data_IF_458012045609
#
_entry.id   IF_458012045609
#
_cell.length_a   1.000
_cell.length_b   1.000
_cell.length_c   1.000
_cell.angle_alpha   90.00
_cell.angle_beta   90.00
_cell.angle_gamma   90.00
#
_symmetry.space_group_name_H-M   'P 1'
#
loop_
_entity.id
_entity.type
_entity.pdbx_description
1 polymer ?
#
# COMPACT_ATOMS: atom_id res chain seq x y z
N UNK A 1 -7.10 -6.78 1.11
CA UNK A 1 -6.33 -4.99 1.42
C UNK A 1 -5.65 -4.79 2.05
N UNK A 2 -4.43 -4.63 1.39
CA UNK A 2 -2.57 -4.68 1.88
C UNK A 2 -2.37 -3.19 3.09
N UNK A 3 -2.74 -2.34 2.64
CA UNK A 3 -2.50 -0.93 3.70
C UNK A 3 -2.69 -1.43 5.21
N UNK A 4 -4.30 -2.14 4.88
CA UNK A 4 -4.53 -2.82 6.62
C UNK A 4 -3.81 -3.75 7.34
N UNK A 5 -2.94 -4.59 6.03
CA UNK A 5 -2.33 -5.78 6.72
C UNK A 5 -0.72 -5.09 7.37
N UNK A 6 -0.16 -3.86 6.14
CA UNK A 6 0.79 -3.53 6.69
C UNK A 6 0.76 -2.92 7.99
N UNK A 7 -0.29 -2.21 8.32
CA UNK A 7 -0.89 -1.24 9.84
C UNK A 7 -0.52 -2.56 10.49
N UNK A 8 -1.07 -3.72 10.63
CA UNK A 8 -1.47 -4.83 11.52
C UNK A 8 -0.24 -5.40 11.66
N UNK A 9 0.67 -5.81 10.77
CA UNK A 9 2.06 -6.02 10.94
C UNK A 9 2.93 -5.23 11.45
N UNK A 10 2.58 -4.02 11.96
CA UNK A 10 3.91 -3.17 12.90
C UNK A 10 3.21 -3.80 13.66
N UNK A 11 2.49 -4.35 14.68
CA UNK A 11 2.36 -4.82 16.12
C UNK A 11 1.33 -3.72 16.98
N UNK A 12 0.82 -4.00 17.81
CA UNK A 12 -0.55 -3.60 18.13
C UNK A 12 -0.12 -2.21 19.12
N UNK A 13 1.00 -1.74 19.23
CA UNK A 13 1.58 -0.82 19.60
C UNK A 13 1.74 0.44 18.64
N UNK A 14 2.21 0.21 17.28
CA UNK A 14 2.61 0.89 16.35
C UNK A 14 1.63 0.99 15.22
N UNK A 15 0.13 0.18 14.72
CA UNK A 15 -0.37 -0.07 13.83
C UNK A 15 -0.89 1.66 13.48
N UNK A 16 -1.51 2.33 14.56
CA UNK A 16 -2.04 3.69 14.25
C UNK A 16 -0.76 4.47 13.98
N UNK A 17 0.70 4.55 13.79
CA UNK A 17 1.30 5.48 13.11
C UNK A 17 1.32 6.05 12.03
N UNK A 18 1.89 6.96 11.50
CA UNK A 18 1.80 7.51 10.36
C UNK A 18 2.46 6.04 9.51
N UNK A 19 1.84 5.91 8.15
CA UNK A 19 2.51 5.08 7.04
C UNK A 19 2.84 5.67 5.55
N UNK A 20 4.09 5.92 4.97
CA UNK A 20 4.64 6.35 4.39
C UNK A 20 4.13 5.59 2.73
N UNK A 21 4.16 6.07 1.42
CA UNK A 21 3.93 5.36 0.48
C UNK A 21 5.29 4.33 0.35
N UNK A 22 6.42 4.68 0.56
CA UNK A 22 7.66 4.62 -0.15
C UNK A 22 7.94 3.12 1.07
N UNK A 23 7.50 3.41 2.15
CA UNK A 23 7.67 2.04 3.50
C UNK A 23 6.70 1.10 2.89
N UNK A 24 5.24 1.53 2.46
CA UNK A 24 4.54 0.17 1.58
C UNK A 24 4.40 -0.42 0.13
N UNK A 25 5.47 0.55 -0.29
CA UNK A 25 6.05 0.06 -1.65
C UNK A 25 6.54 -1.22 -1.67
N UNK A 26 7.54 -0.88 -0.63
CA UNK A 26 9.02 -2.40 -0.37
C UNK A 26 7.67 -3.16 0.28
N UNK A 27 7.30 -3.60 1.20
CA UNK A 27 6.52 -4.29 1.77
C UNK A 27 5.54 -4.74 0.72
N UNK A 28 4.76 -4.16 0.00
CA UNK A 28 3.58 -4.85 -0.99
C UNK A 28 4.49 -5.52 -2.36
N UNK A 29 5.35 -5.00 -2.51
CA UNK A 29 6.80 -5.78 -3.53
C UNK A 29 7.10 -7.55 -2.86
N UNK A 30 7.49 -7.14 -1.65
CA UNK A 30 7.78 -8.58 -1.11
C UNK A 30 6.52 -9.24 -0.87
N UNK A 31 5.29 -9.12 -0.58
CA UNK A 31 3.92 -9.38 -0.39
C UNK A 31 3.56 -10.35 -1.83
N UNK A 32 3.42 -9.55 -2.40
CA UNK A 32 3.43 -10.09 -4.02
C UNK A 32 4.17 -10.69 -4.09
N UNK A 33 5.06 -10.65 -4.57
CA UNK A 33 6.26 -11.77 -4.79
C UNK A 33 6.34 -12.79 -4.08
N UNK A 34 6.62 -13.24 -2.88
CA UNK A 34 6.87 -14.24 -1.62
C UNK A 34 5.59 -15.46 -2.19
N UNK A 35 4.90 -15.14 -2.60
CA UNK A 35 3.26 -15.96 -3.26
C UNK A 35 3.04 -16.02 -4.75
N UNK A 36 3.43 -16.83 -5.57
CA UNK A 36 3.78 -17.54 -6.95
C UNK A 36 2.26 -17.19 -7.74
N UNK A 37 1.43 -17.45 -6.62
CA UNK A 37 -0.12 -17.53 -7.28
C UNK A 37 -0.37 -16.07 -7.25
N UNK A 38 -0.20 -14.98 -5.97
CA UNK A 38 -0.29 -13.68 -6.07
C UNK A 38 0.35 -12.46 -6.77
N UNK A 39 1.38 -13.03 -7.29
CA UNK A 39 2.35 -12.77 -8.54
C UNK A 39 1.77 -12.83 -10.27
N UNK A 40 1.22 -14.10 -9.81
CA UNK A 40 0.59 -13.96 -11.48
C UNK A 40 -0.95 -14.00 -11.31
N UNK A 41 -1.38 -13.69 -10.54
CA UNK A 41 -2.96 -13.13 -10.57
C UNK A 41 -2.70 -11.51 -10.74
N UNK A 42 -1.98 -10.84 -9.77
CA UNK A 42 -2.06 -9.40 -9.57
C UNK A 42 -1.18 -8.52 -10.69
N UNK A 43 -0.30 -9.72 -11.59
CA UNK A 43 0.80 -9.27 -13.05
C UNK A 43 0.68 -9.85 -13.61
N UNK A 44 -0.96 -10.66 -14.25
CA UNK A 44 -1.57 -10.91 -15.14
C UNK A 44 -1.19 -10.20 -16.30
N UNK A 45 -1.09 -9.07 -16.00
CA UNK A 45 -1.37 -7.65 -17.54
C UNK A 45 0.07 -7.83 -17.88
N UNK A 46 0.21 -7.62 -19.80
CA UNK A 46 1.18 -7.81 -19.71
C UNK A 46 2.21 -6.92 -20.08
N UNK A 47 1.98 -5.72 -19.17
CA UNK A 47 2.73 -4.36 -18.67
C UNK A 47 3.46 -4.45 -17.40
N UNK A 48 2.87 -5.16 -16.44
CA UNK A 48 3.02 -5.57 -14.85
C UNK A 48 4.44 -6.58 -14.78
N UNK A 49 5.02 -7.42 -16.05
CA UNK A 49 5.95 -8.09 -15.67
C UNK A 49 6.99 -7.54 -14.90
N UNK A 50 7.39 -6.03 -15.62
CA UNK A 50 8.53 -5.11 -15.29
C UNK A 50 8.24 -4.68 -13.80
N UNK A 51 7.30 -5.45 -13.19
CA UNK A 51 7.43 -4.98 -11.98
C UNK A 51 7.98 -6.20 -10.98
N UNK A 52 7.98 -7.27 -11.64
CA UNK A 52 8.16 -8.69 -10.75
C UNK A 52 9.80 -8.18 -9.67
N UNK A 53 10.79 -7.30 -10.78
CA UNK A 53 12.03 -6.96 -10.40
C UNK A 53 12.14 -5.88 -9.38
N UNK A 54 12.43 -5.54 -8.37
CA UNK A 54 12.42 -4.19 -7.87
C UNK A 54 13.36 -3.49 -8.14
N UNK A 55 12.76 -2.35 -8.86
CA UNK A 55 13.54 -1.33 -9.65
C UNK A 55 13.02 -0.07 -9.25
N UNK A 56 13.67 1.16 -9.52
CA UNK A 56 13.18 2.98 -9.88
C UNK A 56 11.72 2.72 -10.47
N UNK A 57 11.20 1.77 -11.82
CA UNK A 57 10.13 1.83 -12.18
C UNK A 57 9.02 1.29 -11.66
N UNK A 58 9.55 0.25 -10.89
CA UNK A 58 8.13 -0.76 -10.35
C UNK A 58 8.36 -0.03 -8.98
N UNK A 59 9.18 0.36 -8.42
CA UNK A 59 8.99 2.07 -7.15
C UNK A 59 7.70 2.75 -7.58
N UNK A 60 8.41 3.35 -8.35
CA UNK A 60 7.36 4.76 -8.93
C UNK A 60 5.98 3.75 -9.27
N UNK A 61 5.80 3.30 -10.20
CA UNK A 61 4.41 2.47 -10.54
C UNK A 61 3.47 1.90 -9.54
N UNK A 62 4.08 1.09 -8.26
CA UNK A 62 3.57 1.28 -6.88
C UNK A 62 2.95 2.34 -6.43
N UNK A 63 3.85 3.52 -6.23
CA UNK A 63 3.50 4.46 -5.29
C UNK A 63 2.66 5.10 -5.90
N UNK A 64 2.47 5.11 -7.20
CA UNK A 64 0.98 5.83 -8.70
C UNK A 64 0.26 5.05 -7.93
N UNK A 65 0.50 3.27 -7.97
CA UNK A 65 -0.96 2.73 -7.49
C UNK A 65 -1.59 2.94 -6.38
N UNK A 66 -0.88 3.26 -5.23
CA UNK A 66 -1.37 3.61 -4.17
C UNK A 66 -1.98 5.23 -3.72
N UNK A 67 -0.99 5.59 -4.80
CA UNK A 67 -1.46 7.20 -4.45
C UNK A 67 -2.94 7.21 -5.31
N UNK A 68 -3.42 6.13 -6.07
CA UNK A 68 -4.73 6.31 -7.00
C UNK A 68 -5.69 5.12 -6.33
N UNK A 69 -5.19 4.44 -5.56
CA UNK A 69 -6.05 3.39 -4.53
C UNK A 69 -5.52 2.73 -3.65
N UNK A 70 -5.61 2.57 -2.87
CA UNK A 70 -6.69 3.04 -1.81
C UNK A 70 -6.56 4.35 -1.09
N UNK A 71 -5.48 4.88 -1.00
CA UNK A 71 -5.25 6.49 -0.78
C UNK A 71 -6.35 7.09 -0.60
N UNK A 72 -7.35 7.71 -1.79
CA UNK A 72 -8.15 8.72 -2.50
C UNK A 72 -9.17 8.26 -1.91
N UNK A 73 -9.49 6.75 -1.66
CA UNK A 73 -10.50 6.26 -1.69
C UNK A 73 -10.95 6.60 0.01
N UNK A 74 -10.24 6.12 0.80
CA UNK A 74 -9.85 5.59 2.08
C UNK A 74 -9.81 6.63 2.96
N UNK A 75 -9.61 8.22 2.46
CA UNK A 75 -10.19 8.84 2.74
C UNK A 75 -11.12 9.99 2.69
N UNK A 76 -11.96 9.41 1.99
CA UNK A 76 -13.14 10.18 1.34
C UNK A 76 -14.36 9.41 1.94
N UNK A 77 -14.35 8.04 2.77
CA UNK A 77 -15.30 7.65 3.41
C UNK A 77 -15.98 8.21 4.37
N UNK A 78 -16.72 8.78 5.04
CA UNK A 78 -17.62 9.04 5.35
C UNK A 78 -17.48 8.03 6.45
N UNK A 79 -16.91 8.38 8.08
CA UNK A 79 -17.11 7.61 9.16
C UNK A 79 -15.75 6.30 8.84
N UNK A 80 -14.47 6.61 8.11
CA UNK A 80 -13.38 5.99 7.62
C UNK A 80 -12.32 6.19 9.13
N UNK A 81 -11.77 5.46 9.87
CA UNK A 81 -10.56 5.65 10.76
C UNK A 81 -9.35 5.88 10.52
N UNK A 82 -9.46 6.46 9.03
CA UNK A 82 -8.01 6.58 8.12
C UNK A 82 -8.26 7.67 7.47
N UNK A 83 -7.40 8.52 7.79
CA UNK A 83 -7.08 10.19 6.79
C UNK A 83 -5.93 10.46 6.33
N UNK A 84 -6.07 10.62 5.26
CA UNK A 84 -4.86 10.98 4.04
C UNK A 84 -4.07 12.56 4.64
N UNK A 85 -3.34 12.64 5.04
CA UNK A 85 -2.52 13.89 5.00
C UNK A 85 -1.26 14.06 4.52
N UNK A 86 -1.07 14.90 3.83
CA UNK A 86 0.87 15.51 3.17
C UNK A 86 1.36 14.23 2.44
N UNK A 87 0.64 12.99 1.83
CA UNK A 87 0.96 11.95 1.24
C UNK A 87 0.91 10.74 2.31
N UNK A 88 0.76 10.86 3.56
CA UNK A 88 0.96 9.46 4.35
C UNK A 88 -0.77 9.06 4.78
N UNK A 89 -0.98 7.88 5.36
CA UNK A 89 -2.15 7.30 5.88
C UNK A 89 -1.70 7.49 7.02
N UNK A 90 -3.00 8.27 7.85
CA UNK A 90 -3.11 7.87 9.61
C UNK A 90 -4.35 7.13 9.48
N UNK A 91 -4.07 6.36 10.49
CA UNK A 91 -5.10 5.88 11.56
C UNK A 91 -5.35 5.97 13.08
N UNK A 92 -6.50 7.19 12.69
CA UNK A 92 -7.16 7.86 14.14
C UNK A 92 -8.22 8.65 14.05
N UNK A 93 -9.13 8.94 14.99
CA UNK A 93 -10.11 9.10 15.48
C UNK A 93 -10.01 10.65 14.69
N UNK A 94 -11.13 11.05 14.20
CA UNK A 94 -10.96 12.64 13.74
C UNK A 94 -11.30 13.32 15.24
N UNK A 95 -10.70 14.02 15.72
CA UNK A 95 -10.84 15.14 16.82
C UNK A 95 -10.78 16.57 16.97
#
# INVERSE_FOLDING_TARGET
>A
MIVLLYMLERGKTHWTEPVTPNEMARFFHTYLMEKEYRRLIDFAEKDHRKLWDWNDVAEAKIIQLFDNMPMTKWSWTKGSMTYFKEGDILAGLRY
#
